data_IF_407494620170
#
_entry.id   IF_407494620170
#
_cell.length_a   1.000
_cell.length_b   1.000
_cell.length_c   1.000
_cell.angle_alpha   90.00
_cell.angle_beta   90.00
_cell.angle_gamma   90.00
#
_symmetry.space_group_name_H-M   'P 1'
#
loop_
_entity.id
_entity.type
_entity.pdbx_description
1 polymer ?
#
# COMPACT_ATOMS: atom_id res chain seq x y z
N UNK A 1 17.72 22.92 21.61
CA UNK A 1 16.63 21.85 21.10
C UNK A 1 17.13 20.03 21.15
N UNK A 2 16.67 19.82 21.92
CA UNK A 2 17.17 18.02 22.48
C UNK A 2 16.15 17.29 21.33
N UNK A 3 16.63 15.99 21.26
CA UNK A 3 15.64 15.25 21.04
C UNK A 3 15.04 14.25 21.53
N UNK A 4 14.97 14.48 23.09
CA UNK A 4 14.51 13.76 23.91
C UNK A 4 12.79 15.11 24.06
N UNK A 5 13.31 16.19 23.82
CA UNK A 5 12.10 17.40 23.87
C UNK A 5 11.14 17.26 22.38
N UNK A 6 11.52 16.66 21.16
CA UNK A 6 11.18 16.44 20.42
C UNK A 6 10.25 15.22 20.29
N UNK A 7 10.80 14.02 20.50
CA UNK A 7 9.85 12.82 20.89
C UNK A 7 8.32 12.87 22.24
N UNK A 8 8.99 13.86 23.28
CA UNK A 8 7.89 14.37 24.22
C UNK A 8 6.71 14.79 23.51
N UNK A 9 7.30 15.88 22.69
CA UNK A 9 6.00 17.08 21.75
C UNK A 9 5.39 16.05 20.88
N UNK A 10 6.23 15.05 20.19
CA UNK A 10 5.62 14.18 19.25
C UNK A 10 4.63 13.23 19.88
N UNK A 11 5.07 12.45 21.14
CA UNK A 11 3.76 11.80 21.83
C UNK A 11 2.78 12.50 22.37
N UNK A 12 2.96 13.70 22.60
CA UNK A 12 1.76 14.44 23.41
C UNK A 12 0.68 14.34 22.21
N UNK A 13 1.49 15.11 20.85
CA UNK A 13 0.43 15.28 19.81
C UNK A 13 -0.05 14.16 19.01
N UNK A 14 0.25 12.94 19.36
CA UNK A 14 -0.05 11.83 18.70
C UNK A 14 -1.68 11.33 19.70
N UNK A 15 -1.15 11.29 21.06
CA UNK A 15 -2.12 11.05 22.33
C UNK A 15 -3.10 11.60 22.39
N UNK A 16 -2.71 13.16 21.56
CA UNK A 16 -3.33 14.32 22.51
C UNK A 16 -3.87 14.34 23.83
N UNK A 17 -2.93 14.13 24.70
CA UNK A 17 -3.23 13.96 26.26
C UNK A 17 -1.64 14.14 26.92
N UNK A 18 -1.35 14.78 27.32
CA UNK A 18 0.36 14.46 28.37
C UNK A 18 -0.06 13.28 29.32
N UNK A 19 -0.96 13.24 29.55
CA UNK A 19 -1.01 11.72 31.20
C UNK A 19 -0.55 10.70 30.22
N UNK A 20 -1.25 10.59 29.29
CA UNK A 20 -1.21 9.09 28.48
C UNK A 20 0.01 9.35 27.64
N UNK A 21 0.88 10.13 27.34
CA UNK A 21 1.85 10.13 26.39
C UNK A 21 3.04 10.44 27.66
N UNK A 22 3.03 10.87 28.96
CA UNK A 22 3.80 10.07 29.86
C UNK A 22 3.81 8.76 30.03
N UNK A 23 2.81 7.91 30.43
CA UNK A 23 2.71 6.92 30.06
C UNK A 23 3.05 5.51 29.35
N UNK A 24 2.75 6.15 28.30
CA UNK A 24 3.64 5.85 27.08
C UNK A 24 4.89 5.84 26.77
N UNK A 25 5.45 6.92 27.15
CA UNK A 25 7.18 6.93 27.09
C UNK A 25 7.41 6.56 28.45
N UNK A 26 7.00 5.80 29.53
CA UNK A 26 7.18 5.63 31.05
C UNK A 26 7.61 6.67 31.83
N UNK A 27 7.53 7.65 31.96
CA UNK A 27 8.33 8.94 32.55
C UNK A 27 6.90 9.65 33.13
N UNK A 28 7.02 10.21 34.10
CA UNK A 28 6.05 11.03 34.72
C UNK A 28 5.82 12.56 34.09
N UNK A 29 4.38 12.60 34.09
CA UNK A 29 3.60 14.13 33.57
C UNK A 29 4.55 14.91 33.62
N UNK A 30 5.18 15.68 34.94
CA UNK A 30 5.54 17.33 34.90
C UNK A 30 6.94 17.32 34.58
N UNK A 31 7.85 16.25 34.56
CA UNK A 31 9.27 16.78 33.41
C UNK A 31 8.46 16.55 32.29
N UNK A 32 7.44 15.93 31.51
CA UNK A 32 7.17 15.76 29.69
C UNK A 32 6.76 17.19 29.59
N UNK A 33 5.88 17.69 30.58
CA UNK A 33 5.30 19.12 30.39
C UNK A 33 6.06 20.14 30.50
N UNK A 34 7.16 19.97 31.29
CA UNK A 34 8.50 20.75 31.21
C UNK A 34 9.33 21.17 29.93
N UNK A 35 9.42 19.74 29.27
CA UNK A 35 10.63 20.02 28.82
C UNK A 35 9.49 20.39 26.88
N UNK A 36 8.32 20.00 26.56
CA UNK A 36 7.60 20.41 25.86
C UNK A 36 7.37 22.35 26.12
N UNK A 37 7.08 22.66 27.34
CA UNK A 37 7.10 24.46 27.12
C UNK A 37 8.05 24.60 26.83
N UNK A 38 9.54 23.97 27.20
CA UNK A 38 10.86 24.70 26.96
C UNK A 38 11.16 24.67 25.43
N UNK A 39 10.69 23.54 24.87
CA UNK A 39 10.78 23.38 23.50
C UNK A 39 10.42 24.70 22.62
N UNK A 40 8.72 24.97 22.99
CA UNK A 40 8.17 26.41 22.77
C UNK A 40 8.73 27.60 22.69
N UNK A 41 9.08 27.78 23.90
CA UNK A 41 10.04 29.06 24.82
C UNK A 41 11.31 29.07 23.64
N UNK A 42 11.73 27.81 23.49
CA UNK A 42 12.96 28.09 22.45
C UNK A 42 12.64 28.13 20.96
N UNK A 43 11.94 27.97 20.23
CA UNK A 43 11.14 27.92 19.30
C UNK A 43 10.30 29.60 18.83
N UNK A 44 10.22 30.23 20.16
CA UNK A 44 9.15 31.19 20.05
C UNK A 44 7.91 31.39 19.76
N UNK A 45 7.07 30.16 19.92
CA UNK A 45 5.91 29.49 18.91
C UNK A 45 5.39 28.58 20.05
N UNK A 46 4.18 28.80 20.21
CA UNK A 46 3.33 27.93 21.10
C UNK A 46 2.49 26.72 19.75
N UNK A 47 3.30 25.56 20.16
CA UNK A 47 2.91 23.78 18.88
C UNK A 47 1.57 23.41 19.26
N UNK A 48 1.23 23.54 20.76
CA UNK A 48 -0.01 22.73 21.81
C UNK A 48 -0.62 24.19 22.33
N UNK A 49 -1.98 23.55 21.69
CA UNK A 49 -2.91 24.40 22.87
C UNK A 49 -3.99 23.15 23.43
N UNK A 50 -4.33 23.62 24.69
CA UNK A 50 -5.37 23.27 25.44
C UNK A 50 -6.59 23.29 25.34
N UNK A 51 -7.43 22.43 24.69
CA UNK A 51 -9.31 22.65 24.66
C UNK A 51 -9.94 21.81 25.45
N UNK A 52 -11.43 22.27 25.67
CA UNK A 52 -11.54 21.35 26.84
C UNK A 52 -11.94 20.10 26.26
N UNK A 53 -11.31 19.43 25.05
CA UNK A 53 -11.20 17.94 24.50
C UNK A 53 -10.04 17.31 24.84
N UNK A 54 -8.81 18.41 25.36
CA UNK A 54 -7.65 17.41 25.00
C UNK A 54 -6.13 18.78 24.45
N UNK A 55 -5.61 17.99 23.94
CA UNK A 55 -4.61 18.61 23.25
C UNK A 55 -4.67 18.90 22.14
N UNK A 56 -4.51 19.67 21.08
CA UNK A 56 -4.22 19.95 20.01
C UNK A 56 -3.27 20.62 19.65
N UNK A 57 -2.86 20.12 18.57
CA UNK A 57 -2.13 21.10 17.54
C UNK A 57 -2.15 22.70 16.99
N UNK A 58 -1.23 23.63 17.23
CA UNK A 58 -1.79 24.82 16.40
C UNK A 58 -1.34 24.54 15.31
N UNK A 59 -1.57 25.61 14.35
CA UNK A 59 -0.77 25.30 12.71
C UNK A 59 0.68 25.28 12.82
N UNK A 60 1.41 26.40 13.63
CA UNK A 60 2.70 25.95 14.05
C UNK A 60 3.11 24.79 14.78
N UNK A 61 2.61 24.00 15.43
CA UNK A 61 2.59 22.61 15.89
C UNK A 61 2.45 21.38 14.78
N UNK A 62 1.49 21.72 13.82
CA UNK A 62 0.81 21.05 12.72
C UNK A 62 2.55 20.98 11.55
N UNK A 63 3.10 22.02 11.05
CA UNK A 63 4.18 21.95 10.35
C UNK A 63 5.37 21.68 10.86
N UNK A 64 5.40 21.80 12.50
CA UNK A 64 6.56 21.43 13.18
C UNK A 64 6.73 20.11 13.32
N UNK A 65 5.08 19.31 13.44
CA UNK A 65 5.05 18.16 13.79
C UNK A 65 5.30 17.04 12.46
N UNK A 66 5.27 17.14 11.39
CA UNK A 66 5.50 16.49 10.85
C UNK A 66 6.73 16.78 9.77
N UNK A 67 7.58 18.14 9.99
CA UNK A 67 9.32 18.24 9.77
C UNK A 67 9.80 16.87 10.82
N UNK A 68 9.77 17.36 11.90
CA UNK A 68 10.08 16.22 13.39
C UNK A 68 10.32 14.78 12.59
N UNK A 69 8.69 14.62 12.45
CA UNK A 69 8.34 12.92 11.78
C UNK A 69 9.73 12.74 10.94
N UNK A 70 10.11 13.73 10.12
CA UNK A 70 10.90 13.36 8.91
C UNK A 70 12.36 13.20 9.73
N UNK A 71 12.91 13.61 10.41
CA UNK A 71 14.03 14.01 10.92
C UNK A 71 13.95 12.55 12.17
N UNK A 72 12.91 12.08 12.71
CA UNK A 72 12.95 11.01 13.40
C UNK A 72 13.38 9.68 12.81
N UNK A 73 12.17 9.90 11.26
CA UNK A 73 12.91 8.56 10.45
C UNK A 73 14.09 8.73 9.50
N UNK A 74 14.66 9.73 9.74
CA UNK A 74 16.60 9.76 9.52
C UNK A 74 16.95 9.26 10.21
N UNK A 75 16.93 9.59 11.67
CA UNK A 75 17.65 8.85 12.69
C UNK A 75 17.19 7.16 12.66
N UNK A 76 16.28 7.16 12.80
CA UNK A 76 15.70 5.14 12.58
C UNK A 76 16.36 4.41 11.38
N UNK A 77 16.91 5.65 10.49
CA UNK A 77 17.37 4.79 9.08
C UNK A 77 18.80 4.67 9.13
N UNK A 78 19.61 6.26 9.94
CA UNK A 78 20.78 5.99 10.42
C UNK A 78 21.00 5.17 11.36
N UNK A 79 20.31 5.10 12.55
CA UNK A 79 20.37 3.41 12.98
C UNK A 79 20.56 1.96 12.27
N UNK A 80 19.75 2.05 11.66
CA UNK A 80 19.55 0.64 10.76
C UNK A 80 20.84 0.22 9.97
N UNK A 81 21.08 1.89 9.31
CA UNK A 81 22.19 1.97 8.23
C UNK A 81 23.17 1.65 9.24
N UNK A 82 23.53 2.35 10.49
CA UNK A 82 24.88 1.47 10.96
C UNK A 82 25.20 0.08 12.05
N UNK A 83 23.62 -0.81 12.07
CA UNK A 83 23.64 -1.62 12.77
C UNK A 83 24.03 -2.81 11.73
N UNK A 84 24.12 -2.63 10.39
CA UNK A 84 24.84 -3.84 9.21
C UNK A 84 26.14 -3.41 9.07
N UNK A 85 26.75 -2.44 9.65
CA UNK A 85 28.36 -2.32 8.61
C UNK A 85 28.89 -3.50 9.07
N UNK A 86 28.24 -4.61 9.52
CA UNK A 86 29.07 -5.96 9.59
C UNK A 86 28.54 -7.28 8.87
N UNK A 87 27.46 -7.18 8.54
CA UNK A 87 26.77 -8.32 7.40
C UNK A 87 25.17 -8.00 7.33
N UNK A 88 24.77 -7.59 6.25
CA UNK A 88 23.56 -6.81 5.76
C UNK A 88 22.51 -8.74 5.70
N UNK A 89 22.42 -9.24 6.44
CA UNK A 89 21.58 -10.49 6.76
C UNK A 89 20.49 -10.70 8.16
N UNK A 90 20.71 -9.19 8.53
CA UNK A 90 20.08 -9.29 9.94
C UNK A 90 19.37 -8.32 9.90
N UNK A 91 18.18 -7.87 10.49
CA UNK A 91 17.08 -6.80 10.80
C UNK A 91 15.63 -7.05 10.34
N UNK A 92 15.01 -6.20 10.41
CA UNK A 92 13.69 -5.59 9.90
C UNK A 92 13.30 -4.92 8.63
N UNK A 93 12.60 -5.72 7.86
CA UNK A 93 11.99 -5.23 6.29
C UNK A 93 10.33 -5.26 6.40
N UNK A 94 10.34 -4.06 6.55
CA UNK A 94 8.44 -3.45 6.29
C UNK A 94 8.18 -3.38 5.17
N UNK A 95 7.11 -3.87 4.46
CA UNK A 95 6.86 -4.30 2.80
C UNK A 95 5.06 -4.05 3.46
N UNK A 96 4.98 -2.92 2.41
CA UNK A 96 3.81 -2.61 1.74
C UNK A 96 3.51 -3.30 0.89
N UNK A 97 2.24 -3.89 0.76
CA UNK A 97 1.48 -4.43 -0.96
C UNK A 97 -0.02 -4.41 -0.72
N UNK A 98 -0.56 -4.39 -2.45
CA UNK A 98 -2.20 -4.64 -2.64
C UNK A 98 -2.06 -5.79 -2.70
N UNK A 99 -3.93 -6.27 -2.34
CA UNK A 99 -4.02 -6.92 -2.53
C UNK A 99 -3.99 -8.14 -3.42
N UNK A 100 -3.54 -7.74 -4.44
CA UNK A 100 -3.41 -8.28 -5.96
C UNK A 100 -1.72 -8.77 -5.86
N UNK A 101 -1.43 -8.40 -5.37
CA UNK A 101 0.29 -9.20 -5.19
C UNK A 101 0.02 -10.27 -4.61
N UNK A 102 -0.86 -10.50 -3.03
CA UNK A 102 -1.07 -11.40 -2.37
C UNK A 102 -1.36 -13.00 -3.46
N UNK A 103 -2.15 -12.51 -4.33
CA UNK A 103 -2.70 -13.71 -5.42
C UNK A 103 -1.37 -14.32 -6.59
N UNK A 104 -0.45 -13.50 -6.42
CA UNK A 104 0.40 -13.73 -7.46
C UNK A 104 2.33 -13.70 -7.43
N UNK A 105 2.78 -12.66 -7.10
CA UNK A 105 4.32 -12.38 -6.47
C UNK A 105 4.53 -12.38 -5.65
N UNK A 106 3.80 -11.83 -4.98
CA UNK A 106 4.67 -11.58 -3.42
C UNK A 106 4.81 -12.59 -2.61
N UNK A 107 3.96 -14.06 -2.36
CA UNK A 107 4.30 -15.17 -1.51
C UNK A 107 5.45 -15.89 -2.26
N UNK A 108 5.37 -15.83 -3.74
CA UNK A 108 6.69 -16.97 -4.02
C UNK A 108 8.07 -16.15 -3.87
N UNK A 109 8.11 -14.61 -3.71
CA UNK A 109 9.20 -13.72 -3.84
C UNK A 109 9.35 -14.06 -2.07
N UNK A 110 8.61 -13.80 -0.86
CA UNK A 110 8.37 -14.31 0.63
C UNK A 110 9.72 -15.55 0.69
N UNK A 111 8.73 -16.53 -0.23
CA UNK A 111 9.62 -17.61 0.23
C UNK A 111 10.96 -17.75 0.13
N UNK A 112 11.48 -17.26 -1.11
CA UNK A 112 12.80 -16.77 -1.65
C UNK A 112 13.55 -15.94 -0.95
N UNK A 113 12.93 -15.04 -0.59
CA UNK A 113 13.73 -13.98 0.13
C UNK A 113 14.22 -14.13 1.73
N UNK A 114 13.59 -14.98 2.46
CA UNK A 114 13.34 -16.46 3.64
C UNK A 114 14.23 -16.69 3.67
N UNK A 115 14.15 -17.92 2.19
CA UNK A 115 15.41 -18.89 2.24
C UNK A 115 16.87 -18.14 2.04
N UNK A 116 16.92 -16.56 1.06
CA UNK A 116 18.46 -16.78 1.07
C UNK A 116 18.78 -15.69 2.44
N UNK A 117 17.40 -15.03 2.96
CA UNK A 117 17.95 -13.88 3.90
C UNK A 117 17.07 -14.38 5.54
N UNK A 118 17.56 -15.92 6.03
CA UNK A 118 16.45 -16.14 7.49
C UNK A 118 16.50 -16.06 8.32
N UNK A 119 17.66 -14.74 8.57
CA UNK A 119 17.84 -13.76 9.80
C UNK A 119 16.90 -12.40 10.08
N UNK A 120 16.72 -12.41 8.83
CA UNK A 120 15.76 -10.68 8.17
C UNK A 120 14.11 -10.95 8.91
N UNK A 121 13.49 -10.11 9.66
CA UNK A 121 11.86 -9.60 10.04
C UNK A 121 11.68 -9.22 9.18
N UNK A 122 10.46 -10.06 8.34
CA UNK A 122 9.50 -8.91 7.50
C UNK A 122 8.21 -9.76 8.03
N UNK A 123 7.89 -7.81 7.94
CA UNK A 123 6.79 -7.38 8.92
C UNK A 123 5.64 -6.33 7.18
N UNK A 124 4.76 -7.15 6.89
CA UNK A 124 4.15 -7.33 5.79
C UNK A 124 2.50 -6.47 6.27
N UNK A 125 2.08 -5.37 5.51
CA UNK A 125 1.50 -4.52 5.36
C UNK A 125 0.74 -4.34 4.43
N UNK A 126 -0.91 -4.89 4.46
CA UNK A 126 -1.87 -5.00 3.23
C UNK A 126 -2.39 -3.39 2.96
N UNK A 127 -1.88 -3.01 2.10
CA UNK A 127 -2.70 -0.88 2.22
C UNK A 127 -2.85 -0.88 0.61
N UNK A 128 -3.26 -0.06 0.06
CA UNK A 128 -3.85 0.54 -1.58
C UNK A 128 -2.72 1.66 -1.13
N UNK A 129 -2.00 1.39 -2.66
CA UNK A 129 -0.92 2.65 -3.30
C UNK A 129 -0.60 3.77 -2.79
N UNK A 130 -1.99 4.40 -2.05
CA UNK A 130 -1.73 6.26 -1.80
C UNK A 130 -1.35 5.93 0.21
N UNK A 131 -1.92 4.61 0.44
CA UNK A 131 -1.45 4.14 1.59
C UNK A 131 -0.52 4.35 2.07
N UNK A 132 0.18 3.39 1.06
CA UNK A 132 1.71 3.34 1.14
C UNK A 132 3.03 4.16 0.75
N UNK A 133 2.49 5.27 -0.18
CA UNK A 133 3.32 6.12 -0.33
C UNK A 133 3.07 7.14 1.12
N UNK A 134 1.81 7.51 1.66
CA UNK A 134 2.16 7.78 3.23
C UNK A 134 2.57 7.24 3.99
N UNK A 135 2.60 5.88 3.89
CA UNK A 135 3.36 5.21 5.32
C UNK A 135 5.51 5.34 4.57
N UNK A 136 5.56 5.21 3.24
CA UNK A 136 7.06 4.90 2.83
C UNK A 136 7.30 6.30 2.85
N UNK A 137 6.53 7.57 2.70
CA UNK A 137 7.08 9.23 3.65
C UNK A 137 6.90 9.11 5.12
N UNK A 138 6.47 8.14 5.56
CA UNK A 138 6.35 8.58 7.37
C UNK A 138 7.74 7.61 7.52
N UNK A 139 8.17 7.09 6.52
CA UNK A 139 9.15 5.84 6.86
C UNK A 139 8.74 4.97 8.04
N UNK A 140 7.83 4.22 7.80
CA UNK A 140 7.09 3.29 8.69
C UNK A 140 7.01 1.77 7.54
N UNK A 141 7.06 2.32 5.91
CA UNK A 141 7.30 1.37 5.04
C UNK A 141 8.54 1.55 4.95
N UNK A 142 9.62 0.46 3.98
CA UNK A 142 10.75 0.50 3.73
C UNK A 142 10.37 0.44 2.24
N UNK A 143 9.87 -0.20 1.63
CA UNK A 143 9.30 -0.13 0.16
C UNK A 143 7.91 -1.02 0.53
N UNK A 144 6.94 -0.47 -1.17
CA UNK A 144 5.45 -1.42 -1.24
C UNK A 144 5.78 -1.83 -2.43
N UNK A 145 4.29 -2.30 -2.92
CA UNK A 145 4.20 -3.09 -4.01
C UNK A 145 2.86 -2.47 -4.68
N UNK A 146 2.91 -1.61 -5.53
CA UNK A 146 1.88 -1.17 -5.53
C UNK A 146 1.25 -0.81 -7.19
N UNK A 147 0.28 -0.81 -7.52
CA UNK A 147 -0.26 -0.37 -8.57
C UNK A 147 -0.46 0.87 -9.42
N UNK A 148 0.20 1.27 -10.76
CA UNK A 148 0.62 2.49 -11.59
C UNK A 148 -0.77 2.69 -11.71
N UNK A 149 -1.08 4.13 -12.07
CA UNK A 149 0.04 5.50 -11.81
C UNK A 149 0.41 5.66 -10.65
N UNK A 150 2.02 5.73 -10.85
CA UNK A 150 2.49 6.91 -9.22
C UNK A 150 3.23 7.82 -9.59
N UNK A 151 2.64 8.79 -9.75
CA UNK A 151 3.62 10.14 -9.98
C UNK A 151 3.68 10.89 -8.65
N UNK A 152 4.59 10.80 -8.18
CA UNK A 152 5.51 11.12 -6.66
C UNK A 152 6.65 11.73 -7.17
N UNK A 153 6.87 13.03 -6.90
CA UNK A 153 7.90 13.30 -7.35
C UNK A 153 9.38 12.90 -6.20
N UNK A 154 8.55 12.43 -5.00
CA UNK A 154 10.08 11.60 -4.23
C UNK A 154 10.07 10.72 -4.10
N UNK A 155 9.35 9.67 -4.88
CA UNK A 155 9.62 8.07 -4.77
C UNK A 155 9.52 7.62 -6.31
N UNK A 156 10.45 6.87 -6.15
CA UNK A 156 10.73 5.77 -7.26
C UNK A 156 9.80 4.89 -7.78
N UNK A 157 8.60 4.37 -8.94
CA UNK A 157 8.02 3.76 -8.99
C UNK A 157 8.65 2.75 -9.72
N UNK A 158 8.75 1.49 -10.06
CA UNK A 158 9.48 0.76 -10.87
C UNK A 158 8.60 -0.51 -11.00
N UNK A 159 7.78 -0.23 -12.42
CA UNK A 159 7.19 -1.73 -13.42
C UNK A 159 8.23 -3.04 -12.81
N UNK A 160 7.54 -4.20 -12.12
CA UNK A 160 7.93 -4.96 -11.91
C UNK A 160 7.35 -6.57 -12.75
N UNK A 161 5.80 -5.82 -13.06
CA UNK A 161 4.83 -7.44 -13.40
C UNK A 161 4.11 -6.52 -14.18
N UNK A 162 3.56 -6.93 -15.34
CA UNK A 162 2.25 -6.34 -16.16
C UNK A 162 1.22 -7.52 -16.47
N UNK A 163 -0.10 -8.04 -15.58
CA UNK A 163 -0.68 -8.82 -15.85
C UNK A 163 -1.79 -8.21 -16.48
N UNK A 164 -2.49 -9.00 -17.20
CA UNK A 164 -3.65 -9.01 -18.54
C UNK A 164 -4.82 -8.76 -17.38
N UNK A 165 -5.60 -8.52 -17.90
CA UNK A 165 -6.87 -8.37 -17.18
C UNK A 165 -8.19 -9.87 -17.73
N UNK A 166 -8.41 -10.55 -17.03
CA UNK A 166 -9.36 -11.65 -17.37
C UNK A 166 -10.62 -11.45 -17.32
N UNK A 167 -11.22 -12.07 -17.45
CA UNK A 167 -13.21 -11.50 -17.72
C UNK A 167 -13.58 -12.90 -16.73
N UNK A 168 -14.15 -12.16 -15.50
CA UNK A 168 -14.92 -13.45 -13.99
C UNK A 168 -16.00 -12.85 -14.61
N UNK A 169 -16.88 -14.82 -15.02
CA UNK A 169 -18.07 -14.62 -15.19
C UNK A 169 -18.87 -15.67 -14.24
N UNK A 170 -20.05 -15.50 -13.45
CA UNK A 170 -20.66 -16.66 -12.83
C UNK A 170 -20.45 -18.04 -14.05
N UNK A 171 -20.14 -19.25 -13.16
CA UNK A 171 -20.02 -20.32 -13.98
C UNK A 171 -21.33 -21.15 -14.03
N UNK A 172 -22.58 -20.88 -13.35
CA UNK A 172 -23.16 -21.19 -13.70
C UNK A 172 -24.08 -20.44 -14.36
N UNK A 173 -23.97 -19.30 -15.20
CA UNK A 173 -24.45 -18.47 -16.02
C UNK A 173 -23.85 -19.14 -17.15
N UNK A 174 -23.86 -19.82 -17.94
CA UNK A 174 -23.60 -20.79 -19.60
C UNK A 174 -23.63 -19.41 -20.57
N UNK A 175 -22.72 -17.91 -19.99
CA UNK A 175 -22.39 -17.00 -21.43
C UNK A 175 -22.40 -17.12 -22.39
N UNK A 176 -21.15 -18.76 -22.39
CA UNK A 176 -19.93 -18.97 -23.51
C UNK A 176 -20.39 -20.19 -23.39
N UNK A 177 -20.57 -20.50 -24.66
CA UNK A 177 -20.85 -21.97 -25.39
C UNK A 177 -19.48 -22.79 -25.71
N UNK A 178 -18.81 -22.14 -25.72
CA UNK A 178 -17.14 -22.97 -26.13
C UNK A 178 -16.07 -21.84 -24.95
N UNK A 179 -15.15 -22.80 -24.62
CA UNK A 179 -13.90 -22.39 -24.02
C UNK A 179 -12.72 -21.77 -24.97
N UNK A 180 -11.87 -20.77 -24.60
CA UNK A 180 -11.00 -20.12 -24.74
C UNK A 180 -11.64 -18.39 -24.84
N UNK A 181 -10.48 -17.83 -25.85
CA UNK A 181 -10.77 -16.56 -24.88
C UNK A 181 -11.99 -15.54 -25.91
N UNK A 182 -12.54 -14.68 -25.29
CA UNK A 182 -14.00 -13.97 -25.40
C UNK A 182 -13.74 -12.89 -26.04
N UNK A 183 -15.08 -12.06 -26.86
CA UNK A 183 -15.05 -10.60 -27.06
C UNK A 183 -15.85 -10.00 -26.17
N UNK A 184 -14.48 -8.66 -24.92
CA UNK A 184 -15.67 -8.13 -24.04
C UNK A 184 -17.05 -7.82 -24.51
N UNK A 185 -17.69 -7.42 -25.80
CA UNK A 185 -19.00 -7.08 -26.07
C UNK A 185 -19.78 -7.84 -25.79
N UNK A 186 -19.68 -9.15 -25.75
CA UNK A 186 -20.44 -10.27 -25.38
C UNK A 186 -21.29 -10.04 -24.22
N UNK A 187 -20.51 -9.54 -23.35
CA UNK A 187 -20.98 -9.05 -21.57
C UNK A 187 -21.48 -7.40 -21.77
N UNK A 188 -21.70 -7.22 -22.80
CA UNK A 188 -22.26 -5.23 -23.00
C UNK A 188 -23.46 -5.00 -22.15
N UNK A 189 -24.21 -6.09 -22.22
CA UNK A 189 -25.51 -5.97 -21.02
C UNK A 189 -25.80 -6.64 -19.27
N UNK A 190 -24.53 -7.19 -19.83
CA UNK A 190 -24.40 -7.96 -17.97
C UNK A 190 -24.22 -6.34 -17.57
N UNK A 191 -24.54 -6.98 -15.41
CA UNK A 191 -23.81 -6.14 -14.59
C UNK A 191 -22.65 -6.32 -14.36
N UNK A 192 -21.69 -4.87 -14.24
CA UNK A 192 -20.62 -4.93 -13.81
C UNK A 192 -19.65 -4.75 -12.07
N UNK A 193 -18.95 -5.64 -11.77
CA UNK A 193 -18.46 -5.33 -10.07
C UNK A 193 -17.32 -4.47 -10.39
N UNK A 194 -17.04 -4.00 -10.19
CA UNK A 194 -15.69 -3.07 -10.17
C UNK A 194 -15.14 -2.55 -8.86
N UNK A 195 -14.16 -2.38 -8.81
CA UNK A 195 -12.89 -1.81 -7.26
C UNK A 195 -13.72 -0.02 -7.72
N UNK A 196 -13.59 0.67 -6.51
CA UNK A 196 -14.13 1.97 -6.27
C UNK A 196 -12.84 2.90 -6.84
N UNK A 197 -13.27 4.06 -7.99
CA UNK A 197 -11.87 5.25 -8.34
C UNK A 197 -11.41 5.39 -7.28
N UNK A 198 -11.89 5.60 -6.22
CA UNK A 198 -11.08 6.37 -4.77
C UNK A 198 -9.96 5.36 -4.21
N UNK A 199 -10.31 3.84 -4.51
CA UNK A 199 -8.86 2.79 -3.29
C UNK A 199 -8.27 2.61 -5.13
N UNK A 200 -8.90 2.34 -6.42
CA UNK A 200 -7.81 1.86 -7.49
C UNK A 200 -7.77 2.51 -8.83
N UNK A 201 -7.78 3.58 -8.68
CA UNK A 201 -7.82 4.48 -10.13
C UNK A 201 -7.53 4.28 -10.91
N UNK A 202 -6.15 3.71 -11.46
CA UNK A 202 -5.58 3.00 -12.41
C UNK A 202 -6.32 1.67 -12.80
N UNK A 203 -6.99 0.81 -12.18
CA UNK A 203 -7.32 -0.59 -12.28
C UNK A 203 -9.26 0.16 -12.65
N UNK A 204 -9.29 0.80 -12.52
CA UNK A 204 -10.81 1.17 -12.39
C UNK A 204 -10.65 2.32 -13.83
N UNK A 205 -9.76 3.11 -14.08
CA UNK A 205 -9.86 3.92 -15.49
C UNK A 205 -9.42 2.74 -16.79
N UNK A 206 -8.34 1.63 -16.02
CA UNK A 206 -8.33 0.59 -16.89
C UNK A 206 -9.89 -0.13 -17.71
N UNK A 207 -10.08 -0.39 -16.61
CA UNK A 207 -11.68 -1.06 -16.88
C UNK A 207 -12.39 -0.57 -17.49
N UNK A 208 -12.69 0.96 -17.06
CA UNK A 208 -13.66 1.81 -18.23
C UNK A 208 -13.29 2.36 -19.35
N UNK A 209 -12.11 2.13 -19.64
CA UNK A 209 -11.92 2.35 -20.80
C UNK A 209 -11.70 1.37 -21.79
N UNK A 210 -11.32 0.18 -21.65
CA UNK A 210 -11.40 -1.30 -22.16
C UNK A 210 -12.89 -1.69 -22.86
N UNK A 211 -14.07 -1.69 -21.80
CA UNK A 211 -15.49 -1.47 -22.11
C UNK A 211 -15.36 -0.44 -23.04
N UNK A 212 -14.82 1.09 -22.91
CA UNK A 212 -15.13 2.20 -23.78
C UNK A 212 -14.62 1.51 -25.68
N UNK A 213 -13.16 1.42 -25.45
CA UNK A 213 -12.68 0.74 -26.87
C UNK A 213 -13.93 -1.23 -27.68
N UNK A 214 -14.30 -1.31 -26.46
CA UNK A 214 -15.13 -2.47 -26.89
C UNK A 214 -16.48 -1.69 -27.66
N UNK A 215 -17.21 -0.45 -27.64
CA UNK A 215 -18.15 0.04 -27.75
C UNK A 215 -19.05 0.40 -26.68
N UNK A 216 -19.00 0.22 -25.41
CA UNK A 216 -19.89 0.58 -24.73
C UNK A 216 -19.85 0.96 -23.26
N UNK A 217 -19.98 1.28 -22.83
CA UNK A 217 -20.00 1.46 -21.05
C UNK A 217 -20.49 0.67 -19.87
N UNK A 218 -19.40 0.29 -19.25
CA UNK A 218 -20.04 -0.85 -18.02
C UNK A 218 -21.19 -0.19 -17.08
N UNK A 219 -22.33 -0.96 -17.33
CA UNK A 219 -23.48 -0.59 -16.12
C UNK A 219 -22.77 -1.48 -14.82
N UNK A 220 -22.28 0.07 -14.05
CA UNK A 220 -21.31 -0.81 -13.05
C UNK A 220 -22.96 -0.47 -11.71
N UNK A 221 -23.03 -2.43 -11.20
CA UNK A 221 -24.41 -2.27 -10.55
C UNK A 221 -23.59 -2.13 -8.53
N UNK A 222 -22.55 -2.84 -8.43
CA UNK A 222 -21.88 -3.04 -7.24
C UNK A 222 -20.44 -2.14 -7.41
N UNK A 223 -20.15 -1.78 -5.93
CA UNK A 223 -18.74 -1.42 -5.92
C UNK A 223 -18.05 -1.89 -4.72
N UNK A 224 -17.14 -2.94 -5.45
CA UNK A 224 -16.07 -3.48 -3.77
C UNK A 224 -14.70 -3.48 -3.91
N UNK A 225 -14.50 -3.21 -2.54
CA UNK A 225 -12.58 -3.00 -2.20
C UNK A 225 -11.88 -4.29 -2.80
N UNK A 226 -11.88 -4.76 -2.20
CA UNK A 226 -10.83 -5.90 -1.96
C UNK A 226 -11.80 -7.09 -3.38
N UNK A 227 -10.27 -7.62 -4.04
CA UNK A 227 -10.86 -8.63 -5.31
C UNK A 227 -11.37 -9.91 -4.66
N UNK A 228 -11.28 -10.22 -3.22
CA UNK A 228 -11.93 -11.74 -2.99
C UNK A 228 -13.59 -11.35 -2.81
N UNK A 229 -14.17 -9.98 -2.37
CA UNK A 229 -15.11 -9.72 -2.42
C UNK A 229 -15.55 -9.40 -4.20
N UNK A 230 -14.94 -9.00 -4.78
CA UNK A 230 -15.76 -8.61 -6.43
C UNK A 230 -15.73 -10.02 -6.83
N UNK A 231 -14.87 -11.19 -6.49
CA UNK A 231 -14.90 -12.32 -7.45
C UNK A 231 -16.09 -13.81 -5.85
N UNK A 232 -16.31 -13.25 -5.08
CA UNK A 232 -17.44 -13.61 -4.09
C UNK A 232 -18.67 -13.42 -4.79
N UNK A 233 -18.87 -11.67 -5.16
CA UNK A 233 -20.62 -11.45 -6.00
C UNK A 233 -20.52 -11.61 -6.86
N UNK A 234 -19.29 -12.18 -8.04
CA UNK A 234 -19.31 -12.74 -9.32
C UNK A 234 -20.25 -14.38 -8.72
N UNK A 235 -19.43 -14.99 -8.41
CA UNK A 235 -20.06 -16.39 -7.89
C UNK A 235 -21.30 -16.48 -7.48
N UNK A 236 -22.03 -15.59 -6.82
CA UNK A 236 -23.42 -15.40 -6.58
C UNK A 236 -24.13 -14.70 -7.97
N UNK A 237 -23.70 -14.58 -8.72
CA UNK A 237 -24.63 -14.25 -10.20
C UNK A 237 -24.90 -12.98 -10.09
N UNK A 238 -24.15 -12.27 -9.20
CA UNK A 238 -24.89 -10.48 -9.22
C UNK A 238 -23.68 -9.51 -10.18
N UNK A 239 -23.27 -10.61 -11.45
CA UNK A 239 -22.35 -9.68 -12.32
C UNK A 239 -21.45 -9.99 -12.52
N UNK A 240 -20.81 -9.51 -13.77
CA UNK A 240 -19.12 -9.84 -13.99
C UNK A 240 -18.78 -8.86 -13.72
N UNK A 241 -16.84 -9.45 -13.46
CA UNK A 241 -16.06 -8.66 -13.41
C UNK A 241 -14.36 -8.33 -14.67
N UNK A 242 -13.61 -7.50 -14.76
CA UNK A 242 -12.59 -7.39 -15.57
C UNK A 242 -11.49 -7.48 -13.90
N UNK A 243 -10.82 -8.24 -13.96
CA UNK A 243 -10.12 -8.56 -13.11
C UNK A 243 -8.72 -9.05 -13.67
N UNK A 244 -7.04 -8.82 -12.60
CA UNK A 244 -5.87 -8.81 -12.98
C UNK A 244 -6.04 -10.75 -13.20
N UNK A 245 -4.83 -11.06 -14.07
CA UNK A 245 -5.01 -12.69 -14.05
C UNK A 245 -4.29 -13.25 -12.89
N UNK A 246 -3.00 -12.74 -11.72
CA UNK A 246 -3.36 -13.36 -10.39
C UNK A 246 -4.58 -13.79 -9.79
N UNK A 247 -5.78 -13.31 -10.13
CA UNK A 247 -7.22 -13.41 -9.00
C UNK A 247 -7.70 -14.66 -9.42
N UNK A 248 -7.06 -14.64 -10.23
CA UNK A 248 -7.61 -16.58 -10.72
C UNK A 248 -7.16 -17.60 -9.82
N UNK A 249 -6.08 -17.34 -9.15
CA UNK A 249 -5.28 -17.96 -8.26
C UNK A 249 -6.02 -18.07 -7.08
N UNK A 250 -7.07 -17.26 -6.71
CA UNK A 250 -8.20 -17.56 -5.45
C UNK A 250 -8.63 -18.67 -5.50
N UNK A 251 -8.73 -19.43 -7.22
CA UNK A 251 -9.21 -20.90 -6.86
C UNK A 251 -10.95 -20.83 -6.45
N UNK A 252 -11.28 -19.31 -6.62
CA UNK A 252 -13.37 -19.41 -5.87
C UNK A 252 -13.99 -20.30 -6.55
N UNK A 253 -14.94 -21.26 -6.06
CA UNK A 253 -15.94 -22.08 -6.81
C UNK A 253 -16.77 -21.55 -7.28
N UNK A 254 -17.33 -21.82 -8.39
CA UNK A 254 -18.40 -20.62 -8.99
C UNK A 254 -18.27 -19.96 -9.60
N UNK A 255 -16.89 -19.31 -10.47
CA UNK A 255 -16.27 -18.52 -11.25
C UNK A 255 -15.75 -19.38 -12.32
N UNK A 256 -16.11 -18.77 -13.31
CA UNK A 256 -15.31 -19.19 -14.54
C UNK A 256 -14.33 -17.86 -15.28
N UNK A 257 -12.75 -17.63 -15.49
CA UNK A 257 -11.83 -16.89 -16.03
C UNK A 257 -11.82 -17.35 -17.45
N UNK A 258 -12.16 -15.99 -18.18
CA UNK A 258 -11.70 -15.76 -19.81
C UNK A 258 -10.27 -14.70 -20.20
N UNK A 259 -9.83 -15.11 -20.98
CA UNK A 259 -9.05 -14.59 -21.49
C UNK A 259 -10.18 -13.49 -22.64
N UNK A 260 -9.47 -12.35 -22.90
CA UNK A 260 -10.33 -11.20 -23.62
C UNK A 260 -9.33 -11.32 -24.70
N UNK A 261 -10.27 -11.26 -26.17
CA UNK A 261 -9.69 -11.59 -27.72
C UNK A 261 -9.46 -10.36 -28.26
N UNK A 262 -7.79 -9.53 -28.46
CA UNK A 262 -7.62 -8.91 -29.08
C UNK A 262 -7.33 -7.51 -27.73
N UNK A 263 -7.60 -7.80 -26.42
CA UNK A 263 -7.19 -6.94 -25.88
C UNK A 263 -5.67 -7.12 -25.50
N UNK A 264 -5.29 -5.95 -25.31
CA UNK A 264 -3.39 -5.73 -24.39
C UNK A 264 -3.69 -5.09 -23.09
N UNK A 265 -5.14 -4.67 -22.91
CA UNK A 265 -5.07 -4.05 -21.46
C UNK A 265 -4.38 -4.89 -20.27
N UNK A 266 -3.17 -4.41 -19.18
CA UNK A 266 -2.63 -4.71 -18.47
C UNK A 266 -2.77 -3.53 -17.01
N UNK A 267 -2.36 -4.33 -16.00
CA UNK A 267 -2.45 -3.67 -14.96
C UNK A 267 -1.06 -3.49 -14.42
N UNK A 268 -0.53 -2.79 -14.01
CA UNK A 268 1.33 -2.79 -13.80
C UNK A 268 1.17 -2.68 -12.15
N UNK A 269 2.04 -3.56 -11.40
CA UNK A 269 2.43 -4.00 -10.37
C UNK A 269 3.92 -3.20 -10.22
N UNK A 270 4.22 -2.65 -9.30
CA UNK A 270 5.34 -1.98 -9.04
C UNK A 270 6.33 -2.11 -7.98
N UNK A 271 7.48 -1.80 -7.43
CA UNK A 271 8.14 -1.44 -6.58
C UNK A 271 7.85 -0.17 -6.33
N UNK A 272 7.54 0.46 -5.05
CA UNK A 272 6.96 2.01 -4.75
C UNK A 272 8.67 1.98 -3.77
N UNK A 273 9.53 2.82 -3.35
CA UNK A 273 10.07 3.26 -2.81
C UNK A 273 10.67 4.87 -2.43
N UNK A 274 11.35 5.54 -1.14
CA UNK A 274 11.71 6.81 -1.62
C UNK A 274 12.86 6.78 -2.71
N UNK A 275 12.76 7.65 -3.50
CA UNK A 275 14.40 8.18 -3.94
C UNK A 275 15.78 7.93 -3.39
N UNK A 276 15.79 8.55 -2.06
CA UNK A 276 16.31 8.73 -0.99
C UNK A 276 16.86 7.46 -0.05
N UNK A 277 15.98 6.40 -0.45
CA UNK A 277 16.33 4.90 -0.27
C UNK A 277 17.61 4.17 -0.48
N UNK A 278 18.15 4.32 0.38
CA UNK A 278 19.75 2.97 -0.02
C UNK A 278 19.92 2.01 0.87
N UNK A 279 18.69 1.54 1.36
CA UNK A 279 18.35 0.82 2.07
C UNK A 279 18.83 -0.60 1.24
N UNK A 280 20.00 -1.63 2.33
CA UNK A 280 20.63 -3.10 1.72
C UNK A 280 19.42 -4.05 1.67
N UNK A 281 18.53 -4.30 2.49
CA UNK A 281 17.16 -5.18 2.82
C UNK A 281 16.29 -4.54 1.69
N UNK A 282 15.83 -3.53 1.07
CA UNK A 282 15.00 -3.22 0.11
C UNK A 282 15.67 -3.05 -0.99
N UNK A 283 16.58 -3.10 -1.49
CA UNK A 283 17.63 -3.12 -2.74
C UNK A 283 17.40 -4.75 -2.86
N UNK A 284 17.92 -6.02 -1.31
CA UNK A 284 17.95 -7.07 -1.65
C UNK A 284 16.89 -8.07 -1.79
N UNK A 285 14.92 -7.10 -1.23
CA UNK A 285 14.19 -7.53 -1.08
C UNK A 285 13.53 -7.47 -3.22
N UNK A 286 13.79 -5.94 -3.48
CA UNK A 286 13.75 -5.96 -4.86
C UNK A 286 13.92 -6.30 -5.90
N UNK A 287 15.58 -7.08 -5.72
CA UNK A 287 16.38 -7.72 -6.61
C UNK A 287 15.64 -9.41 -6.31
N UNK A 288 15.28 -9.98 -6.02
CA UNK A 288 14.10 -11.36 -5.62
C UNK A 288 12.83 -11.13 -6.08
N UNK A 289 12.28 -10.01 -5.75
CA UNK A 289 10.76 -9.92 -6.44
C UNK A 289 11.26 -9.42 -7.86
N UNK A 290 11.81 -9.37 -8.37
CA UNK A 290 12.16 -9.04 -10.17
C UNK A 290 12.72 -10.60 -10.65
N UNK A 291 13.57 -10.91 -10.08
CA UNK A 291 13.53 -12.14 -9.87
C UNK A 291 12.75 -13.36 -10.39
N UNK A 292 11.96 -13.02 -9.68
CA UNK A 292 10.55 -13.75 -9.41
C UNK A 292 9.45 -13.54 -10.38
N UNK A 293 9.16 -12.62 -10.99
CA UNK A 293 8.26 -11.62 -12.16
C UNK A 293 9.24 -11.77 -13.15
N UNK A 294 10.24 -12.43 -13.53
CA UNK A 294 11.15 -12.99 -14.97
C UNK A 294 11.16 -14.78 -14.57
N UNK A 295 10.93 -15.47 -13.67
CA UNK A 295 10.42 -16.39 -14.08
C UNK A 295 9.14 -17.18 -14.12
#
# INVERSE_FOLDING_TARGET
MELRQLRYFMAVAEEKNFSRAAKRLHVSQPPLSTQVKSLENELGVRLLERSNRGVVLTAAGQVFYEEIRSVFRRLDQARLKAQPAGQGDVGTLSVGFVSIADYGILPPALKRFREQFPKVDVQLHELTTDAQIKEIRAGRLHLGIGLAPVDEPDLAFETVLRERLLLAVPAAQRLFKTEGPVRLKAVSGESFIIPPREVAPGLFDLIVSECRRNGFTPRISQYARQMQTVIGLVASGMGVALVPSSVQNLKRAGVQYRALRGSTASVELGLLRSRDDDGPLSGKFAAVLKEVAQG
#
